data_IF_419063005004
#
_entry.id   IF_419063005004
#
_cell.length_a   1.000
_cell.length_b   1.000
_cell.length_c   1.000
_cell.angle_alpha   90.00
_cell.angle_beta   90.00
_cell.angle_gamma   90.00
#
_symmetry.space_group_name_H-M   'P 1'
#
loop_
_entity.id
_entity.type
_entity.pdbx_description
1 polymer ?
#
# COMPACT_ATOMS: atom_id res chain seq x y z
N UNK A 1 5.05 -91.97 -4.19
CA UNK A 1 4.16 -93.05 -3.69
C UNK A 1 3.73 -92.83 -2.17
N UNK A 2 2.48 -93.46 -1.76
CA UNK A 2 1.94 -92.77 -0.10
C UNK A 2 1.28 -91.80 0.00
N UNK A 3 0.24 -91.62 -0.09
CA UNK A 3 -0.51 -91.17 0.53
C UNK A 3 -1.37 -91.19 1.66
N UNK A 4 -1.37 -90.38 2.69
CA UNK A 4 -2.47 -90.10 3.69
C UNK A 4 -3.43 -89.65 4.43
N UNK A 5 -5.00 -89.64 4.11
CA UNK A 5 -5.77 -89.07 4.49
C UNK A 5 -5.53 -88.67 6.17
N UNK A 6 -6.47 -87.70 6.76
CA UNK A 6 -7.86 -87.03 6.85
C UNK A 6 -7.88 -85.93 7.82
N UNK A 7 -8.76 -85.02 7.61
CA UNK A 7 -9.91 -84.51 8.57
C UNK A 7 -10.50 -83.11 8.54
N UNK A 8 -11.06 -83.06 8.29
CA UNK A 8 -12.06 -82.11 8.62
C UNK A 8 -13.70 -82.26 9.44
N UNK A 9 -14.39 -81.62 10.22
CA UNK A 9 -15.07 -80.39 9.81
C UNK A 9 -14.95 -79.77 11.07
N UNK A 10 -15.52 -78.53 11.31
CA UNK A 10 -16.59 -77.95 12.34
C UNK A 10 -16.30 -76.84 12.13
N UNK A 11 -17.92 -76.62 11.64
CA UNK A 11 -18.45 -74.65 11.73
C UNK A 11 -19.06 -74.79 13.54
N UNK A 12 -18.58 -73.27 13.75
CA UNK A 12 -19.76 -73.13 15.16
C UNK A 12 -19.83 -71.55 14.46
N UNK A 13 -20.99 -71.22 13.77
CA UNK A 13 -21.62 -69.72 13.71
C UNK A 13 -21.54 -69.32 15.19
N UNK A 14 -21.05 -68.02 15.33
CA UNK A 14 -21.65 -67.04 16.91
C UNK A 14 -21.75 -65.82 16.44
N UNK A 15 -23.38 -65.65 16.03
CA UNK A 15 -23.73 -64.39 16.17
C UNK A 15 -24.15 -63.35 17.44
N UNK A 16 -23.13 -62.51 17.48
CA UNK A 16 -23.66 -61.25 18.22
C UNK A 16 -23.36 -60.18 17.49
N UNK A 17 -24.40 -59.37 17.36
CA UNK A 17 -25.25 -57.88 17.80
C UNK A 17 -24.41 -57.20 17.77
N UNK A 18 -25.53 -56.24 16.77
CA UNK A 18 -25.71 -54.69 16.28
C UNK A 18 -25.68 -54.07 18.12
N UNK A 19 -24.61 -53.17 18.14
CA UNK A 19 -24.96 -51.87 18.92
C UNK A 19 -24.57 -50.42 17.71
N UNK A 20 -25.41 -50.33 16.81
CA UNK A 20 -25.83 -49.17 16.23
C UNK A 20 -25.65 -47.82 17.12
N UNK A 21 -24.42 -47.32 17.25
CA UNK A 21 -24.72 -46.29 18.62
C UNK A 21 -25.16 -44.98 17.38
N UNK A 22 -26.57 -44.87 17.73
CA UNK A 22 -26.67 -43.04 17.18
C UNK A 22 -25.99 -41.80 17.61
N UNK A 23 -25.75 -41.54 16.74
CA UNK A 23 -25.06 -39.83 16.89
C UNK A 23 -25.44 -39.19 16.35
N UNK A 24 -26.60 -38.13 16.31
CA UNK A 24 -27.01 -36.96 15.74
C UNK A 24 -25.79 -36.60 15.18
N UNK A 25 -25.78 -36.33 13.38
CA UNK A 25 -25.27 -35.16 12.72
C UNK A 25 -25.41 -34.13 13.72
N UNK A 26 -24.20 -32.91 13.89
CA UNK A 26 -23.89 -31.85 13.73
C UNK A 26 -24.21 -31.14 13.09
N UNK A 27 -25.59 -30.20 13.23
CA UNK A 27 -25.07 -29.81 11.89
C UNK A 27 -24.19 -28.27 11.86
N UNK A 28 -23.26 -28.53 11.17
CA UNK A 28 -22.14 -28.03 10.56
C UNK A 28 -22.58 -26.41 9.92
N UNK A 29 -23.12 -25.43 11.10
CA UNK A 29 -23.34 -24.18 10.71
C UNK A 29 -22.13 -23.36 10.18
N UNK A 30 -22.18 -23.12 8.85
CA UNK A 30 -20.65 -22.52 8.59
C UNK A 30 -21.54 -21.16 8.64
N UNK A 31 -21.07 -20.54 9.58
CA UNK A 31 -21.21 -19.09 9.87
C UNK A 31 -19.84 -18.46 9.01
N UNK A 32 -20.83 -18.03 7.60
CA UNK A 32 -19.91 -17.47 6.73
C UNK A 32 -19.48 -16.15 7.50
N UNK A 33 -18.13 -16.24 7.50
CA UNK A 33 -17.07 -14.70 8.16
C UNK A 33 -17.71 -13.69 6.80
N UNK A 34 -18.51 -12.70 7.59
CA UNK A 34 -18.74 -11.49 6.75
C UNK A 34 -16.92 -11.10 5.86
N UNK A 35 -16.71 -11.19 5.16
CA UNK A 35 -15.61 -10.65 4.51
C UNK A 35 -15.49 -9.02 4.79
N UNK A 36 -14.62 -8.74 6.01
CA UNK A 36 -14.27 -7.51 6.91
C UNK A 36 -14.10 -6.78 5.08
N UNK A 37 -14.84 -5.76 4.67
CA UNK A 37 -14.56 -4.74 3.49
C UNK A 37 -13.73 -3.92 4.27
N UNK A 38 -12.61 -4.27 3.44
CA UNK A 38 -11.29 -3.09 3.12
C UNK A 38 -11.56 -1.60 2.89
N UNK A 39 -12.04 -1.19 3.93
CA UNK A 39 -12.31 0.11 3.18
C UNK A 39 -11.12 0.43 2.74
N UNK A 40 -10.78 0.84 1.44
CA UNK A 40 -9.62 1.84 0.75
C UNK A 40 -10.49 3.36 1.85
N UNK A 41 -8.80 3.56 2.64
CA UNK A 41 -8.47 4.74 3.31
C UNK A 41 -7.94 5.36 2.09
N UNK A 42 -8.92 6.59 1.64
CA UNK A 42 -8.00 7.27 0.31
C UNK A 42 -7.14 8.19 1.11
N UNK A 43 -5.69 8.64 0.90
CA UNK A 43 -5.03 9.29 1.48
C UNK A 43 -5.13 10.34 1.90
N UNK A 44 -5.31 11.31 2.91
CA UNK A 44 -5.40 12.39 3.00
C UNK A 44 -4.92 13.57 2.34
N UNK A 45 -5.76 14.59 1.61
CA UNK A 45 -5.64 15.28 0.51
C UNK A 45 -4.44 16.53 1.15
N UNK A 46 -3.91 17.13 0.50
CA UNK A 46 -2.67 18.22 0.92
C UNK A 46 -3.53 19.25 1.10
N UNK A 47 -3.78 20.20 2.34
CA UNK A 47 -4.45 21.44 2.78
C UNK A 47 -4.15 22.71 2.07
N UNK A 48 -4.63 23.66 2.01
CA UNK A 48 -3.81 25.20 1.55
C UNK A 48 -3.28 25.19 2.95
N UNK A 49 -1.74 26.20 3.14
CA UNK A 49 -1.13 26.51 3.90
C UNK A 49 -1.39 27.68 4.56
N UNK A 50 -2.64 28.95 3.94
CA UNK A 50 -2.62 30.24 4.47
C UNK A 50 -1.70 31.18 4.14
N UNK A 51 -0.75 30.72 3.02
CA UNK A 51 0.46 31.73 3.28
C UNK A 51 1.16 31.15 1.79
N UNK A 52 1.79 32.33 1.23
CA UNK A 52 2.73 32.31 -0.41
C UNK A 52 4.13 32.17 -0.21
N UNK A 53 4.93 31.75 -1.35
CA UNK A 53 5.84 31.59 -1.65
C UNK A 53 6.09 32.19 -2.47
N UNK A 54 7.34 33.09 -3.30
CA UNK A 54 8.12 33.23 -4.27
C UNK A 54 9.27 32.33 -4.84
N UNK A 55 9.27 31.80 -6.05
CA UNK A 55 10.12 31.20 -6.39
C UNK A 55 11.08 32.12 -7.15
N UNK A 56 12.50 31.54 -7.11
CA UNK A 56 13.67 32.22 -7.76
C UNK A 56 13.50 32.95 -8.79
N UNK A 57 12.41 32.50 -9.91
CA UNK A 57 11.66 32.89 -11.50
C UNK A 57 11.12 34.34 -11.14
N UNK A 58 10.60 34.55 -10.14
CA UNK A 58 9.26 35.28 -9.54
C UNK A 58 8.21 34.75 -9.66
N UNK A 59 7.97 34.13 -9.51
CA UNK A 59 6.15 33.68 -9.36
C UNK A 59 5.72 33.24 -8.05
N UNK A 60 4.63 33.72 -7.90
CA UNK A 60 4.05 33.84 -6.68
C UNK A 60 2.93 32.23 -6.45
N UNK A 61 2.91 31.51 -5.21
CA UNK A 61 2.49 30.33 -5.46
C UNK A 61 1.62 30.34 -4.28
N UNK A 62 0.30 30.02 -3.75
CA UNK A 62 -0.34 29.29 -2.77
C UNK A 62 0.43 28.58 -2.35
N UNK A 63 0.95 28.33 -1.33
CA UNK A 63 1.53 26.92 -0.69
C UNK A 63 0.40 25.49 -0.09
N UNK A 64 0.78 24.33 -0.05
CA UNK A 64 -0.03 23.56 0.18
C UNK A 64 0.49 22.35 1.28
N UNK A 65 0.21 21.74 2.83
CA UNK A 65 0.60 21.34 3.04
C UNK A 65 0.53 19.99 2.71
N UNK A 66 1.66 18.84 2.91
CA UNK A 66 0.97 17.58 2.47
C UNK A 66 1.96 16.68 3.93
N UNK A 67 1.35 15.61 4.32
CA UNK A 67 2.51 14.41 4.42
C UNK A 67 2.92 13.91 3.52
N UNK A 68 4.36 13.69 3.86
CA UNK A 68 5.83 13.07 2.72
C UNK A 68 6.71 12.09 3.78
N UNK A 69 7.37 10.97 3.32
CA UNK A 69 8.82 10.90 3.49
C UNK A 69 9.71 11.35 3.96
N UNK A 70 10.37 10.85 5.26
CA UNK A 70 11.28 12.09 5.87
C UNK A 70 12.30 11.26 6.05
N UNK A 71 14.07 11.42 6.00
CA UNK A 71 13.95 12.48 4.89
C UNK A 71 13.80 12.44 3.37
N UNK A 72 13.35 13.34 2.85
CA UNK A 72 13.28 13.21 1.30
C UNK A 72 14.40 13.47 0.50
N UNK A 73 14.63 13.32 -0.24
CA UNK A 73 15.99 14.43 -1.62
C UNK A 73 14.80 15.36 -2.03
N UNK A 74 15.27 16.69 -2.58
CA UNK A 74 14.50 17.83 -3.54
C UNK A 74 15.89 17.80 -4.60
N UNK A 75 15.41 17.36 -5.60
CA UNK A 75 16.12 17.23 -6.88
C UNK A 75 15.85 18.82 -7.81
N UNK A 76 16.95 19.44 -8.53
CA UNK A 76 17.23 20.55 -9.13
C UNK A 76 16.51 20.78 -10.37
N UNK A 77 15.88 19.48 -10.42
CA UNK A 77 14.87 19.52 -11.73
C UNK A 77 13.85 18.31 -11.70
N UNK A 78 12.94 18.02 -12.57
CA UNK A 78 12.37 16.60 -12.68
C UNK A 78 13.29 15.46 -13.34
N UNK A 79 13.21 14.38 -12.72
CA UNK A 79 13.87 13.40 -12.75
C UNK A 79 14.35 12.39 -11.34
N UNK A 80 14.63 11.27 -11.36
CA UNK A 80 15.48 11.02 -9.85
C UNK A 80 17.21 11.45 -10.83
N UNK A 81 17.26 11.35 -11.64
CA UNK A 81 18.48 11.64 -11.65
C UNK A 81 18.94 12.68 -11.83
N UNK A 82 18.42 13.83 -11.62
CA UNK A 82 18.81 15.01 -11.26
C UNK A 82 19.25 15.39 -10.31
N UNK A 83 20.25 16.58 -9.99
CA UNK A 83 20.86 16.48 -8.70
C UNK A 83 20.31 17.05 -7.60
N UNK A 84 20.71 16.63 -6.50
CA UNK A 84 20.29 16.69 -5.21
C UNK A 84 20.17 17.97 -4.91
N UNK A 85 19.31 18.53 -4.67
CA UNK A 85 19.68 20.57 -3.66
C UNK A 85 19.49 20.27 -2.73
N UNK A 86 19.12 19.68 -1.71
CA UNK A 86 18.65 19.81 -0.64
C UNK A 86 17.94 18.78 -0.02
N UNK A 87 17.54 18.76 1.23
CA UNK A 87 16.26 17.77 1.33
C UNK A 87 15.06 18.42 2.82
N UNK A 88 14.43 17.63 2.51
CA UNK A 88 12.82 17.79 3.40
C UNK A 88 12.87 16.82 4.49
N UNK A 89 13.13 17.52 5.85
CA UNK A 89 13.70 17.16 7.01
C UNK A 89 12.43 16.51 7.93
N UNK A 90 11.30 17.04 7.67
CA UNK A 90 9.95 16.69 8.67
C UNK A 90 9.05 15.76 7.35
N UNK A 91 8.10 15.25 8.10
CA UNK A 91 7.45 14.31 7.33
C UNK A 91 6.00 14.64 6.69
N UNK A 92 6.28 16.76 7.28
CA UNK A 92 5.35 17.47 6.83
C UNK A 92 5.79 18.34 6.18
N UNK A 93 5.43 18.70 4.97
CA UNK A 93 6.24 19.82 3.85
C UNK A 93 5.03 20.48 3.65
N UNK A 94 5.41 21.63 2.82
CA UNK A 94 4.84 22.48 1.93
C UNK A 94 5.12 22.39 0.29
N UNK A 95 4.32 22.42 -0.59
CA UNK A 95 4.82 22.10 -1.80
C UNK A 95 4.14 23.79 -2.85
N UNK A 96 4.54 24.03 -3.56
CA UNK A 96 4.05 24.58 -4.19
C UNK A 96 3.07 25.19 -5.62
N UNK A 97 3.50 24.18 -5.97
CA UNK A 97 2.66 23.48 -7.19
C UNK A 97 3.38 21.91 -7.56
N UNK A 98 2.52 21.41 -8.70
CA UNK A 98 3.26 20.55 -9.68
C UNK A 98 2.88 20.47 -10.81
N UNK A 99 3.56 19.65 -11.47
CA UNK A 99 3.83 19.29 -12.70
C UNK A 99 3.17 17.75 -13.18
N UNK A 100 2.53 17.48 -13.98
CA UNK A 100 1.84 16.42 -14.26
C UNK A 100 2.64 15.62 -15.25
N UNK A 101 3.67 15.92 -16.13
CA UNK A 101 4.04 15.31 -17.23
C UNK A 101 5.70 15.45 -17.09
N UNK A 102 5.76 15.15 -15.78
CA UNK A 102 7.60 15.05 -15.92
C UNK A 102 7.71 13.42 -16.12
N UNK A 103 9.46 13.10 -15.95
CA UNK A 103 9.71 12.00 -15.71
C UNK A 103 9.46 10.60 -15.50
N UNK A 104 9.40 9.70 -15.43
CA UNK A 104 8.53 8.88 -14.83
C UNK A 104 9.39 8.71 -13.33
N UNK A 105 8.52 8.81 -12.36
CA UNK A 105 8.98 8.87 -11.10
C UNK A 105 8.57 7.38 -10.25
N UNK A 106 7.94 6.51 -10.52
CA UNK A 106 7.30 4.96 -10.18
C UNK A 106 6.93 5.08 -9.52
N UNK A 107 5.53 6.19 -9.26
CA UNK A 107 4.45 6.07 -7.65
C UNK A 107 3.53 5.13 -9.13
N UNK A 108 2.84 4.46 -8.32
CA UNK A 108 1.50 3.64 -8.51
C UNK A 108 0.17 4.85 -8.86
N UNK A 109 0.51 5.70 -8.13
CA UNK A 109 -0.99 6.87 -8.57
C UNK A 109 -0.63 8.00 -9.30
N UNK A 110 0.36 8.53 -9.31
CA UNK A 110 0.64 9.88 -10.20
C UNK A 110 2.10 9.40 -11.27
N UNK A 111 2.75 8.53 -11.92
CA UNK A 111 3.65 7.70 -12.15
C UNK A 111 4.19 8.84 -13.16
N UNK A 112 4.04 10.24 -13.18
CA UNK A 112 4.46 11.32 -13.53
C UNK A 112 4.78 12.64 -13.60
N UNK A 113 4.13 12.99 -12.05
CA UNK A 113 3.88 13.82 -10.83
C UNK A 113 5.17 14.08 -10.06
N UNK A 114 5.69 15.52 -10.21
CA UNK A 114 6.46 16.09 -9.74
C UNK A 114 5.95 17.51 -9.12
N UNK A 115 6.32 17.65 -7.64
CA UNK A 115 6.13 18.64 -6.95
C UNK A 115 7.20 19.94 -6.47
N UNK A 116 7.20 21.01 -6.66
CA UNK A 116 7.76 21.85 -6.46
C UNK A 116 7.77 22.23 -5.05
N UNK A 117 9.15 22.66 -4.56
CA UNK A 117 9.14 22.87 -2.71
C UNK A 117 10.45 23.73 -2.77
N UNK A 118 10.90 24.30 -1.51
CA UNK A 118 12.31 24.59 -1.01
C UNK A 118 12.97 23.52 0.12
N UNK A 119 13.50 22.97 -0.31
CA UNK A 119 14.58 22.58 0.87
C UNK A 119 14.55 22.87 2.49
N UNK A 120 14.61 22.19 3.34
CA UNK A 120 14.57 22.50 4.83
C UNK A 120 16.35 22.73 4.89
N UNK A 121 17.21 21.72 4.48
CA UNK A 121 18.82 22.69 4.55
C UNK A 121 19.69 23.52 4.12
N UNK A 122 19.01 23.78 2.71
CA UNK A 122 20.07 24.43 1.55
C UNK A 122 18.97 25.76 1.14
N UNK A 123 18.06 26.13 1.70
CA UNK A 123 17.00 26.78 1.18
C UNK A 123 16.67 26.93 -0.70
N UNK A 124 17.39 25.59 -1.03
CA UNK A 124 17.09 25.74 -2.80
C UNK A 124 15.43 25.12 -3.14
N UNK A 125 15.24 25.84 -4.06
CA UNK A 125 13.88 25.44 -4.63
C UNK A 125 14.22 23.99 -5.70
N UNK A 126 13.59 23.15 -5.74
CA UNK A 126 13.47 21.94 -6.54
C UNK A 126 12.28 21.53 -6.35
N UNK A 127 12.22 19.62 -7.17
CA UNK A 127 11.56 18.99 -7.33
C UNK A 127 11.80 17.88 -6.64
N UNK A 128 10.17 16.98 -5.79
CA UNK A 128 9.99 16.09 -4.83
C UNK A 128 9.18 15.50 -6.25
N UNK A 129 9.39 14.08 -5.98
CA UNK A 129 8.46 13.00 -7.17
C UNK A 129 7.67 13.05 -6.07
N UNK A 130 5.94 12.50 -6.36
CA UNK A 130 4.93 12.22 -6.17
C UNK A 130 5.07 10.57 -5.37
N UNK A 131 5.84 9.79 -5.50
CA UNK A 131 6.18 8.85 -4.97
C UNK A 131 6.32 8.87 -3.36
N UNK A 132 7.00 9.95 -2.84
CA UNK A 132 7.33 10.18 -1.49
C UNK A 132 6.21 11.38 -1.20
N UNK A 133 5.33 11.37 -1.18
CA UNK A 133 4.22 11.98 -0.71
C UNK A 133 3.41 11.17 -0.34
N UNK A 134 2.34 11.11 0.85
CA UNK A 134 1.38 10.21 1.29
C UNK A 134 0.44 11.25 1.05
N UNK A 135 0.02 12.43 1.12
CA UNK A 135 -1.31 13.05 1.17
C UNK A 135 -1.73 12.85 -0.55
N UNK A 136 -2.85 12.73 -0.92
CA UNK A 136 -3.25 13.13 -2.19
C UNK A 136 -3.03 14.79 -2.52
N UNK A 137 -2.31 14.88 -3.74
CA UNK A 137 -1.60 15.73 -4.21
C UNK A 137 -2.27 17.15 -5.54
N UNK A 138 -3.88 16.21 -5.86
CA UNK A 138 -4.34 16.49 -6.70
C UNK A 138 -4.86 18.47 -6.42
N UNK A 139 -4.71 18.51 -5.33
CA UNK A 139 -5.53 19.91 -4.22
C UNK A 139 -3.80 21.17 -4.82
N UNK A 140 -2.49 20.64 -5.02
CA UNK A 140 -1.73 21.47 -5.22
C UNK A 140 -1.69 21.79 -6.79
N UNK A 141 -1.68 22.95 -6.90
CA UNK A 141 -1.69 23.55 -8.17
C UNK A 141 -0.87 23.40 -9.23
N UNK A 142 -1.06 23.33 -10.25
CA UNK A 142 -0.56 23.28 -11.83
C UNK A 142 0.57 24.35 -12.06
N UNK A 143 1.85 23.87 -12.05
CA UNK A 143 2.81 24.68 -12.65
C UNK A 143 2.75 25.51 -13.87
#
# INVERSE_FOLDING_TARGET
MHLHRKLAPLAATALAAAALALLPPAAAHATARPAAAEGANAAPACSDAGFTRTSPYGKTFEVYWCDNVAPTPVHADEGDGSTIVGTLKTSHSWFACRIDNGPDNGSSVHPHRWLMTEADDTHAWGMVPDKHIYSETDPVPSC
#
